data_IF_304896771205
#
_entry.id   IF_304896771205
#
_cell.length_a   1.000
_cell.length_b   1.000
_cell.length_c   1.000
_cell.angle_alpha   90.00
_cell.angle_beta   90.00
_cell.angle_gamma   90.00
#
_symmetry.space_group_name_H-M   'P 1'
#
loop_
_entity.id
_entity.type
_entity.pdbx_description
1 polymer ?
#
# COMPACT_ATOMS: atom_id res chain seq x y z
N UNK A 1 1.96 34.35 30.83
CA UNK A 1 2.40 35.05 29.80
C UNK A 1 2.62 33.45 28.79
N UNK A 2 1.65 33.11 27.76
CA UNK A 2 1.53 32.04 26.89
C UNK A 2 1.25 33.03 25.91
N UNK A 3 2.70 32.19 24.68
CA UNK A 3 2.76 32.76 23.54
C UNK A 3 1.95 32.04 22.72
N UNK A 4 0.90 32.54 21.47
CA UNK A 4 -0.31 32.05 20.82
C UNK A 4 0.84 30.55 19.71
N UNK A 5 -0.25 30.11 19.62
CA UNK A 5 -0.03 29.07 18.84
C UNK A 5 -0.67 29.51 16.98
N UNK A 6 0.27 30.12 16.23
CA UNK A 6 -0.09 30.27 14.75
C UNK A 6 0.32 28.96 13.96
N UNK A 7 -0.37 28.02 14.35
CA UNK A 7 -0.60 26.87 13.28
C UNK A 7 -1.03 27.67 11.88
N UNK A 8 0.44 28.18 10.97
CA UNK A 8 -0.59 28.29 9.65
C UNK A 8 -1.14 27.31 8.52
N UNK A 9 -3.13 27.21 8.71
CA UNK A 9 -3.60 27.28 8.31
C UNK A 9 -3.22 26.74 6.68
N UNK A 10 -2.41 25.92 6.02
CA UNK A 10 -2.33 25.62 4.34
C UNK A 10 -3.34 24.70 3.62
N UNK A 11 -4.94 24.84 4.46
CA UNK A 11 -5.78 24.63 3.63
C UNK A 11 -6.16 25.04 2.04
N UNK A 12 -5.45 26.74 1.63
CA UNK A 12 -6.27 27.63 0.59
C UNK A 12 -5.28 27.08 -0.53
N UNK A 13 -5.43 25.82 -1.11
CA UNK A 13 -5.48 25.51 -2.48
C UNK A 13 -6.75 25.28 -3.31
N UNK A 14 -6.20 26.13 -4.79
CA UNK A 14 -7.31 26.20 -5.70
C UNK A 14 -8.59 25.25 -5.27
N UNK A 15 -9.73 25.03 -5.22
CA UNK A 15 -10.65 24.28 -5.15
C UNK A 15 -10.42 23.54 -6.34
N UNK A 16 -10.15 22.09 -6.52
CA UNK A 16 -9.83 21.74 -7.98
C UNK A 16 -11.47 20.94 -8.10
N UNK A 17 -11.99 21.35 -8.77
CA UNK A 17 -13.60 20.55 -9.39
C UNK A 17 -13.42 19.32 -9.87
N UNK A 18 -13.27 18.49 -8.74
CA UNK A 18 -13.59 16.94 -9.12
C UNK A 18 -15.03 16.75 -8.42
N UNK A 19 -15.94 16.49 -9.95
CA UNK A 19 -17.33 16.28 -10.10
C UNK A 19 -17.35 14.83 -9.91
N UNK A 20 -18.15 14.08 -9.40
CA UNK A 20 -18.65 12.39 -8.56
C UNK A 20 -18.31 11.82 -10.26
N UNK A 21 -19.21 12.31 -11.00
CA UNK A 21 -19.44 11.26 -12.14
C UNK A 21 -17.72 11.36 -13.02
N UNK A 22 -17.80 12.49 -13.27
CA UNK A 22 -16.83 12.57 -14.24
C UNK A 22 -15.51 11.81 -13.60
N UNK A 23 -15.36 11.73 -12.46
CA UNK A 23 -14.42 10.87 -11.46
C UNK A 23 -14.51 9.47 -11.83
N UNK A 24 -16.04 8.89 -12.00
CA UNK A 24 -16.34 7.50 -12.12
C UNK A 24 -15.95 7.21 -13.61
N UNK A 25 -16.37 8.10 -14.52
CA UNK A 25 -16.02 7.57 -16.07
C UNK A 25 -14.63 7.57 -16.21
N UNK A 26 -13.85 8.54 -15.54
CA UNK A 26 -12.16 8.23 -15.59
C UNK A 26 -12.16 6.55 -14.83
N UNK A 27 -12.35 6.63 -13.87
CA UNK A 27 -12.13 5.17 -13.15
C UNK A 27 -12.33 4.20 -14.43
N UNK A 28 -13.70 3.71 -14.73
CA UNK A 28 -13.98 2.84 -15.32
C UNK A 28 -13.12 2.84 -16.78
N UNK A 29 -12.89 4.38 -17.65
CA UNK A 29 -12.27 3.85 -18.83
C UNK A 29 -10.50 3.65 -18.02
N UNK A 30 -9.99 3.61 -17.02
CA UNK A 30 -8.36 3.29 -16.48
C UNK A 30 -8.85 1.54 -15.94
N UNK A 31 -9.99 1.10 -15.85
CA UNK A 31 -9.74 -0.19 -15.15
C UNK A 31 -10.11 -0.67 -16.91
N UNK A 32 -10.74 -0.34 -18.05
CA UNK A 32 -10.38 -0.39 -19.15
C UNK A 32 -8.87 -0.99 -19.97
N UNK A 33 -8.34 0.22 -19.53
CA UNK A 33 -6.25 -0.11 -19.83
C UNK A 33 -5.91 -1.02 -18.55
N UNK A 34 -6.00 -1.10 -17.32
CA UNK A 34 -5.06 -1.18 -16.25
C UNK A 34 -5.30 -2.73 -15.67
N UNK A 35 -6.88 -3.09 -16.32
CA UNK A 35 -7.32 -3.98 -15.51
C UNK A 35 -7.96 -4.43 -14.30
N UNK A 36 -8.16 -3.56 -13.64
CA UNK A 36 -7.91 -2.81 -11.77
C UNK A 36 -9.05 -2.26 -11.42
N UNK A 37 -10.05 -2.64 -10.46
CA UNK A 37 -10.99 -2.05 -9.94
C UNK A 37 -10.90 -1.01 -9.33
N UNK A 38 -11.23 -0.12 -9.48
CA UNK A 38 -10.75 1.12 -8.57
C UNK A 38 -12.37 1.42 -7.55
N UNK A 39 -13.34 0.81 -7.88
CA UNK A 39 -14.89 1.03 -7.20
C UNK A 39 -14.71 0.56 -5.45
N UNK A 40 -13.86 -0.20 -5.03
CA UNK A 40 -14.07 -0.45 -3.82
C UNK A 40 -12.97 0.45 -2.97
N UNK A 41 -12.18 1.18 -3.43
CA UNK A 41 -11.45 2.19 -3.39
C UNK A 41 -11.81 3.65 -2.43
N UNK A 42 -12.02 3.90 -1.14
CA UNK A 42 -11.99 4.80 -0.88
C UNK A 42 -11.89 6.84 -1.53
N UNK A 43 -13.08 6.74 -2.11
CA UNK A 43 -13.43 7.92 -3.05
C UNK A 43 -12.79 8.90 -2.54
N UNK A 44 -12.29 9.84 -1.42
CA UNK A 44 -11.71 10.78 -0.70
C UNK A 44 -10.09 10.22 -0.81
N UNK A 45 -9.65 9.30 -0.92
CA UNK A 45 -8.42 8.96 -1.50
C UNK A 45 -7.73 9.06 -2.78
N UNK A 46 -8.98 8.38 -3.75
CA UNK A 46 -8.89 8.25 -5.13
C UNK A 46 -9.06 9.95 -5.70
N UNK A 47 -10.18 10.86 -5.14
CA UNK A 47 -9.73 12.18 -5.80
C UNK A 47 -8.61 12.84 -5.22
N UNK A 48 -7.89 12.77 -3.50
CA UNK A 48 -6.89 13.40 -3.59
C UNK A 48 -5.46 13.21 -4.34
N UNK A 49 -5.65 11.95 -4.49
CA UNK A 49 -4.42 10.98 -5.49
C UNK A 49 -4.83 11.80 -7.11
N UNK A 50 -5.85 11.86 -7.62
CA UNK A 50 -6.02 12.21 -8.93
C UNK A 50 -5.79 13.82 -9.32
N UNK A 51 -6.42 14.65 -7.84
CA UNK A 51 -6.11 16.08 -7.88
C UNK A 51 -4.78 16.46 -7.69
N UNK A 52 -4.03 15.84 -7.16
CA UNK A 52 -2.15 15.58 -7.21
C UNK A 52 -1.77 15.55 -8.39
N UNK A 53 -2.08 14.35 -9.03
CA UNK A 53 -1.06 13.99 -10.61
C UNK A 53 -2.20 15.67 -11.49
N UNK A 54 -3.52 15.97 -11.52
CA UNK A 54 -3.83 17.15 -12.00
C UNK A 54 -3.01 18.10 -11.67
N UNK A 55 -2.23 18.60 -10.68
CA UNK A 55 -1.57 19.81 -10.33
C UNK A 55 -0.69 19.68 -10.91
N UNK A 56 0.42 18.64 -11.01
CA UNK A 56 1.31 18.60 -11.82
C UNK A 56 1.43 18.56 -12.93
N UNK A 57 0.76 18.28 -13.99
CA UNK A 57 0.10 18.96 -14.97
C UNK A 57 -0.15 20.20 -15.47
N UNK A 58 -0.94 21.45 -14.61
CA UNK A 58 -1.24 22.43 -14.17
C UNK A 58 -3.10 22.06 -14.76
N UNK A 59 -3.51 21.13 -15.04
CA UNK A 59 -5.18 21.22 -14.94
C UNK A 59 -6.05 21.27 -13.79
N UNK A 60 -6.85 21.82 -14.27
CA UNK A 60 -8.10 22.45 -13.18
C UNK A 60 -9.26 21.24 -13.45
N UNK A 61 -9.29 20.35 -15.11
CA UNK A 61 -10.20 19.66 -14.97
C UNK A 61 -10.83 18.60 -14.88
N UNK A 62 -11.60 17.27 -14.50
CA UNK A 62 -11.31 15.95 -14.87
C UNK A 62 -10.88 15.93 -16.67
N UNK A 63 -11.86 16.59 -17.44
CA UNK A 63 -11.78 16.50 -18.76
C UNK A 63 -10.53 17.05 -19.27
N UNK A 64 -9.56 18.04 -18.73
CA UNK A 64 -8.34 18.44 -19.03
C UNK A 64 -7.25 17.39 -19.20
N UNK A 65 -7.45 16.51 -18.06
CA UNK A 65 -6.51 15.83 -17.24
C UNK A 65 -6.82 14.12 -18.65
N UNK A 66 -7.90 14.71 -18.98
CA UNK A 66 -8.45 12.91 -19.16
C UNK A 66 -8.01 13.06 -20.98
N UNK A 67 -7.51 14.56 -21.69
CA UNK A 67 -6.89 14.71 -23.08
C UNK A 67 -5.49 14.82 -22.97
N UNK A 68 -4.83 15.10 -21.67
CA UNK A 68 -3.62 14.38 -21.16
C UNK A 68 -3.25 12.64 -20.95
N UNK A 69 -4.47 12.52 -20.59
CA UNK A 69 -4.21 10.86 -20.43
C UNK A 69 -3.99 9.80 -22.06
N UNK A 70 -5.08 10.33 -22.47
CA UNK A 70 -5.36 10.17 -23.75
C UNK A 70 -3.99 10.16 -24.98
N UNK A 71 -3.00 11.49 -24.55
CA UNK A 71 -1.82 11.69 -25.18
C UNK A 71 -0.58 10.93 -24.74
N UNK A 72 -0.86 10.38 -23.34
CA UNK A 72 0.43 10.27 -22.71
C UNK A 72 0.13 8.84 -22.17
N UNK A 73 0.45 8.03 -22.94
CA UNK A 73 0.22 6.38 -22.05
C UNK A 73 1.07 6.66 -20.66
N UNK A 74 2.59 6.99 -20.58
CA UNK A 74 3.35 7.15 -19.72
C UNK A 74 2.46 7.79 -18.24
N UNK A 75 1.35 8.82 -18.32
CA UNK A 75 0.45 9.25 -17.81
C UNK A 75 -0.65 8.05 -17.00
N UNK A 76 -0.30 7.70 -17.98
CA UNK A 76 -1.47 6.54 -17.33
C UNK A 76 -1.09 5.52 -16.08
N UNK A 77 0.72 4.96 -16.91
CA UNK A 77 1.07 4.42 -15.57
C UNK A 77 1.16 5.13 -14.79
N UNK A 78 1.34 6.45 -14.95
CA UNK A 78 1.71 7.09 -13.31
C UNK A 78 0.37 7.48 -12.63
N UNK A 79 -0.45 7.76 -13.17
CA UNK A 79 -2.22 7.34 -12.45
C UNK A 79 -2.46 6.89 -11.18
N UNK A 80 -2.01 5.58 -12.81
CA UNK A 80 -2.04 3.99 -11.90
C UNK A 80 -1.57 3.77 -10.99
N UNK A 81 -0.22 3.80 -10.95
CA UNK A 81 1.05 4.11 -9.91
C UNK A 81 0.77 4.57 -8.66
N UNK A 82 0.66 5.69 -8.91
CA UNK A 82 -0.15 6.70 -7.68
C UNK A 82 -1.94 6.48 -7.44
N UNK A 83 -2.59 5.58 -8.03
CA UNK A 83 -3.63 5.27 -7.32
C UNK A 83 -3.48 3.67 -6.41
N UNK A 84 -2.78 2.96 -6.50
CA UNK A 84 -1.88 1.88 -5.32
C UNK A 84 -1.32 2.59 -4.64
N UNK A 85 -1.72 1.78 -3.59
CA UNK A 85 -1.64 2.36 -1.66
C UNK A 85 -0.17 1.66 -1.66
N UNK A 86 1.27 2.36 -2.05
CA UNK A 86 2.35 1.72 -1.87
C UNK A 86 3.14 2.06 -0.36
N UNK A 87 2.52 1.93 0.50
CA UNK A 87 3.12 2.42 1.32
C UNK A 87 3.28 1.35 2.76
N UNK A 88 4.60 0.99 2.91
CA UNK A 88 5.25 -0.25 3.64
C UNK A 88 6.36 0.14 4.68
N UNK A 89 7.00 -0.56 5.43
CA UNK A 89 7.74 -0.31 6.25
C UNK A 89 7.89 -0.89 7.25
N UNK A 90 9.44 -1.26 7.62
CA UNK A 90 9.69 -1.99 8.42
C UNK A 90 8.64 -2.03 9.82
N UNK A 91 8.31 -2.80 10.71
CA UNK A 91 7.67 -2.92 11.87
C UNK A 91 6.64 -1.72 12.12
N UNK A 92 5.96 -1.23 11.02
CA UNK A 92 5.49 -0.31 10.33
C UNK A 92 4.57 -0.04 11.37
N UNK A 93 3.31 -1.24 12.31
CA UNK A 93 2.86 -1.08 13.53
C UNK A 93 3.47 -1.54 14.50
N UNK A 94 4.42 -0.69 15.61
CA UNK A 94 5.35 -2.06 16.24
C UNK A 94 4.25 -2.38 17.21
N UNK A 95 3.29 -1.96 17.80
CA UNK A 95 2.51 -2.43 18.65
C UNK A 95 1.86 -3.58 18.56
N UNK A 96 1.41 -3.99 16.94
CA UNK A 96 1.08 -5.30 16.44
C UNK A 96 2.14 -6.23 16.62
N UNK A 97 3.18 -5.90 16.24
CA UNK A 97 4.21 -6.61 16.02
C UNK A 97 4.85 -6.94 17.36
N UNK A 98 4.71 -6.31 18.54
CA UNK A 98 5.31 -6.56 19.90
C UNK A 98 4.01 -7.85 20.53
N UNK A 99 2.44 -7.48 20.30
CA UNK A 99 1.56 -8.13 20.57
C UNK A 99 1.46 -9.91 19.46
N UNK A 100 1.78 -9.59 18.29
CA UNK A 100 2.10 -10.89 17.45
C UNK A 100 3.46 -11.93 18.31
N UNK A 101 4.81 -11.04 18.62
CA UNK A 101 5.80 -11.61 19.26
C UNK A 101 5.38 -12.20 20.58
N UNK A 102 4.43 -11.37 21.60
CA UNK A 102 4.03 -11.56 22.53
C UNK A 102 3.54 -12.94 23.02
N UNK A 103 2.13 -12.44 22.23
CA UNK A 103 1.21 -13.68 22.53
C UNK A 103 0.44 -14.42 21.49
N UNK A 104 0.71 -14.40 20.26
CA UNK A 104 0.20 -14.65 18.89
C UNK A 104 1.04 -15.95 18.30
N UNK A 105 2.34 -15.56 18.39
CA UNK A 105 3.29 -16.85 17.73
C UNK A 105 3.92 -17.89 18.80
N UNK A 106 3.96 -17.33 19.86
CA UNK A 106 4.30 -18.61 21.27
C UNK A 106 3.27 -19.68 21.19
N UNK A 107 1.99 -19.20 21.02
CA UNK A 107 0.76 -20.00 21.01
C UNK A 107 0.34 -21.12 19.45
N UNK A 108 1.17 -20.50 18.27
CA UNK A 108 1.55 -21.01 17.39
C UNK A 108 2.29 -22.02 17.01
N UNK A 109 2.96 -21.83 17.65
CA UNK A 109 4.33 -22.49 18.18
C UNK A 109 4.23 -23.70 19.22
N UNK A 110 3.67 -23.56 20.26
CA UNK A 110 3.96 -24.30 21.37
C UNK A 110 3.09 -25.43 20.94
N UNK A 111 2.14 -25.52 19.92
CA UNK A 111 0.81 -26.88 20.10
C UNK A 111 1.42 -27.70 18.65
N UNK A 112 2.69 -27.34 18.21
CA UNK A 112 3.19 -27.80 17.04
C UNK A 112 4.09 -29.38 16.97
N UNK A 113 3.84 -30.27 16.23
CA UNK A 113 4.44 -31.49 15.84
C UNK A 113 5.81 -31.18 14.96
N UNK A 114 6.78 -32.01 15.68
CA UNK A 114 7.67 -31.69 13.82
C UNK A 114 7.41 -32.06 13.03
N UNK A 115 7.98 -31.16 11.79
CA UNK A 115 7.78 -30.81 10.86
C UNK A 115 6.55 -30.37 10.23
N UNK A 116 5.38 -29.94 10.97
CA UNK A 116 4.41 -29.44 10.49
C UNK A 116 4.69 -28.17 10.54
N UNK A 117 4.70 -27.59 9.41
CA UNK A 117 5.62 -26.06 8.77
C UNK A 117 4.43 -25.17 9.26
N UNK A 118 5.16 -23.75 9.82
CA UNK A 118 4.12 -22.76 9.93
C UNK A 118 4.09 -21.91 8.58
N UNK A 119 2.77 -21.58 7.96
CA UNK A 119 2.47 -20.83 6.69
C UNK A 119 1.68 -20.04 7.44
N UNK A 120 2.46 -18.56 6.35
CA UNK A 120 1.68 -17.02 6.83
C UNK A 120 1.86 -16.94 5.23
N UNK A 121 0.34 -16.11 5.27
CA UNK A 121 0.46 -15.48 3.52
C UNK A 121 0.24 -13.98 4.28
N UNK A 122 0.89 -13.26 3.49
CA UNK A 122 1.07 -11.70 3.41
C UNK A 122 0.40 -10.86 2.34
N UNK A 123 -1.36 -10.62 1.90
CA UNK A 123 -1.49 -10.15 1.25
C UNK A 123 -1.13 -8.68 1.09
N UNK A 124 -1.39 -8.03 -0.16
CA UNK A 124 -0.71 -6.40 -0.21
C UNK A 124 0.35 -6.29 0.53
N UNK A 125 1.57 -7.10 0.29
CA UNK A 125 2.90 -6.85 0.45
C UNK A 125 3.88 -5.79 -0.07
N UNK A 126 3.23 -5.03 -0.69
CA UNK A 126 4.57 -3.74 -1.70
C UNK A 126 5.44 -3.88 -1.85
N UNK A 127 6.67 -3.81 -0.94
CA UNK A 127 7.85 -3.93 -1.44
C UNK A 127 8.55 -4.86 -0.17
N UNK A 128 7.84 -5.18 0.57
CA UNK A 128 7.59 -6.60 1.29
C UNK A 128 8.39 -6.23 2.95
N UNK A 129 8.39 -5.48 3.37
CA UNK A 129 9.13 -4.98 4.56
C UNK A 129 8.50 -5.53 5.54
N UNK A 130 6.82 -5.44 5.30
CA UNK A 130 6.06 -6.46 6.47
C UNK A 130 6.26 -7.66 6.49
N UNK A 131 6.70 -8.29 5.13
CA UNK A 131 7.23 -9.77 5.16
C UNK A 131 8.27 -9.97 5.31
N UNK A 132 8.97 -9.51 6.00
CA UNK A 132 10.51 -9.23 6.82
C UNK A 132 10.33 -8.86 7.78
N UNK A 133 9.84 -7.89 8.46
CA UNK A 133 9.16 -7.91 9.25
C UNK A 133 8.58 -8.79 10.38
N UNK A 134 7.88 -9.92 9.73
CA UNK A 134 7.16 -11.10 10.24
C UNK A 134 8.07 -12.07 10.20
N UNK A 135 9.01 -12.42 9.34
CA UNK A 135 9.78 -13.32 8.86
C UNK A 135 10.82 -13.15 10.63
N UNK A 136 11.16 -11.90 10.75
CA UNK A 136 12.44 -11.44 11.59
C UNK A 136 11.95 -11.65 13.43
N UNK A 137 10.42 -11.16 13.59
CA UNK A 137 9.80 -11.89 14.75
C UNK A 137 9.43 -13.42 14.95
N UNK A 138 9.16 -13.64 13.55
CA UNK A 138 8.83 -15.34 14.02
C UNK A 138 10.09 -15.89 14.37
N UNK A 139 11.55 -15.95 13.44
CA UNK A 139 13.05 -16.43 13.65
C UNK A 139 13.05 -16.08 15.13
N UNK A 140 13.14 -14.76 15.58
CA UNK A 140 13.30 -14.53 16.70
C UNK A 140 12.43 -15.40 18.44
N UNK A 141 11.04 -15.88 18.12
CA UNK A 141 9.85 -16.77 18.59
C UNK A 141 10.27 -17.94 18.42
N UNK A 142 10.55 -18.43 17.66
CA UNK A 142 11.21 -19.83 17.21
C UNK A 142 13.05 -20.25 18.19
N UNK A 143 13.74 -19.42 17.95
CA UNK A 143 15.18 -19.86 18.11
C UNK A 143 15.75 -20.86 18.01
N UNK A 144 15.64 -22.18 18.83
CA UNK A 144 15.81 -23.30 18.47
C UNK A 144 15.29 -24.17 17.89
N UNK A 145 13.80 -24.20 18.32
CA UNK A 145 12.76 -24.94 17.35
C UNK A 145 12.48 -24.63 15.88
N UNK A 146 13.66 -23.56 15.53
CA UNK A 146 13.65 -23.41 13.73
C UNK A 146 14.07 -24.68 12.91
N UNK A 147 14.89 -25.83 13.57
CA UNK A 147 15.37 -27.00 13.37
C UNK A 147 14.01 -27.89 13.20
N UNK A 148 13.17 -27.54 13.67
CA UNK A 148 11.88 -28.76 14.16
C UNK A 148 10.99 -28.18 13.06
N UNK A 149 10.51 -26.96 13.17
CA UNK A 149 9.39 -26.91 12.67
C UNK A 149 10.17 -25.78 11.04
N UNK A 150 9.37 -26.19 9.93
CA UNK A 150 9.44 -25.49 8.70
C UNK A 150 9.10 -24.38 8.77
N UNK A 151 9.14 -23.37 7.83
CA UNK A 151 8.42 -21.79 7.60
C UNK A 151 8.33 -21.68 6.23
N UNK A 152 7.16 -21.45 5.78
CA UNK A 152 6.65 -20.87 4.37
C UNK A 152 6.21 -19.43 4.75
N UNK A 153 6.62 -18.35 3.89
CA UNK A 153 6.44 -17.27 3.93
C UNK A 153 5.93 -16.74 2.34
N UNK A 154 4.32 -16.65 2.44
CA UNK A 154 3.65 -16.71 0.71
C UNK A 154 3.28 -15.03 0.74
N UNK A 155 4.03 -13.87 -0.25
CA UNK A 155 3.69 -13.16 -0.64
C UNK A 155 3.20 -13.01 -1.62
N UNK A 156 1.94 -11.69 -1.42
CA UNK A 156 1.23 -11.18 -3.01
C UNK A 156 0.99 -10.16 -2.69
N UNK A 157 1.05 -9.13 -4.31
CA UNK A 157 0.97 -7.94 -4.36
C UNK A 157 0.44 -7.61 -6.00
N UNK A 158 -0.15 -6.79 -6.01
CA UNK A 158 -0.86 -5.99 -7.14
C UNK A 158 0.51 -5.52 -8.20
N UNK A 159 0.91 -4.73 -7.53
CA UNK A 159 2.30 -4.14 -7.84
C UNK A 159 3.31 -5.15 -8.30
N UNK A 160 3.57 -5.31 -9.23
CA UNK A 160 4.71 -5.93 -9.85
C UNK A 160 6.03 -5.05 -9.64
N UNK A 161 5.92 -3.60 -9.93
CA UNK A 161 6.98 -3.05 -9.41
C UNK A 161 7.90 -3.65 -7.81
N UNK A 162 6.76 -3.03 -7.18
CA UNK A 162 7.14 -3.93 -5.81
C UNK A 162 7.60 -4.95 -5.09
N UNK A 163 7.01 -6.11 -6.30
CA UNK A 163 7.25 -7.40 -6.00
C UNK A 163 8.70 -7.55 -6.22
N UNK A 164 9.25 -6.90 -7.32
CA UNK A 164 10.54 -6.81 -7.93
C UNK A 164 11.62 -6.55 -6.97
N UNK A 165 11.02 -5.21 -6.30
CA UNK A 165 11.86 -4.63 -5.31
C UNK A 165 12.04 -5.44 -3.94
N UNK A 166 10.84 -5.59 -3.75
CA UNK A 166 11.35 -6.72 -2.69
C UNK A 166 11.44 -7.88 -2.52
N UNK A 167 11.91 -8.68 -3.94
CA UNK A 167 11.91 -10.30 -4.31
C UNK A 167 14.13 -9.55 -4.49
N UNK A 168 14.28 -8.48 -4.95
CA UNK A 168 15.83 -8.09 -4.67
C UNK A 168 16.52 -7.89 -3.09
N UNK A 169 15.35 -7.95 -2.34
CA UNK A 169 15.70 -6.90 -0.63
C UNK A 169 16.43 -6.09 -0.98
N UNK A 170 16.17 -5.13 -1.73
CA UNK A 170 17.05 -3.50 -1.82
C UNK A 170 16.59 -2.82 -0.90
#
# INVERSE_FOLDING_TARGET
>A
MTLPEEAHDLSDGPELLVAADAMQDLLIWLQSRCGIDFSAYKTKSVERRLTRRMVVHGVQTIDQYRRILAAHPEEVEALYAELLIHVTGFFRDPEVFEFLQQSVLPRIIGDRADGQAIRIWVPGCASGEEVYSLAICLLECLGDDMQRIPIQLFASDIGAAALAEGRAGC
#
